data_IF_012389755163
#
_entry.id   IF_012389755163
#
_cell.length_a   1.000
_cell.length_b   1.000
_cell.length_c   1.000
_cell.angle_alpha   90.00
_cell.angle_beta   90.00
_cell.angle_gamma   90.00
#
_symmetry.space_group_name_H-M   'P 1'
#
loop_
_entity.id
_entity.type
_entity.pdbx_description
1 polymer ?
#
# COMPACT_ATOMS: atom_id res chain seq x y z
N UNK A 1 -66.06 35.28 -10.92
CA UNK A 1 -65.38 35.58 -9.55
C UNK A 1 -65.41 34.45 -8.82
N UNK A 2 -64.61 33.81 -8.03
CA UNK A 2 -64.73 32.20 -6.92
C UNK A 2 -63.59 31.25 -7.66
N UNK A 3 -62.48 31.66 -7.17
CA UNK A 3 -61.36 30.85 -7.40
C UNK A 3 -61.88 28.81 -7.11
N UNK A 4 -60.46 28.37 -7.17
CA UNK A 4 -60.45 26.66 -6.54
C UNK A 4 -59.18 25.73 -7.59
N UNK A 5 -58.29 26.33 -7.54
CA UNK A 5 -57.10 25.36 -6.94
C UNK A 5 -57.05 24.49 -7.02
N UNK A 6 -56.53 23.04 -7.59
CA UNK A 6 -56.03 21.87 -7.04
C UNK A 6 -54.66 21.86 -8.02
N UNK A 7 -53.47 21.94 -7.24
CA UNK A 7 -52.45 21.33 -7.58
C UNK A 7 -52.86 19.82 -7.50
N UNK A 8 -52.13 19.39 -8.83
CA UNK A 8 -51.78 18.22 -9.38
C UNK A 8 -50.11 18.35 -8.79
N UNK A 9 -49.57 18.53 -8.51
CA UNK A 9 -47.74 17.67 -8.15
C UNK A 9 -47.66 16.71 -7.92
N UNK A 10 -47.32 16.45 -9.65
CA UNK A 10 -46.91 15.05 -9.68
C UNK A 10 -45.27 14.94 -9.32
N UNK A 11 -45.30 14.77 -8.29
CA UNK A 11 -43.80 14.91 -7.48
C UNK A 11 -43.02 13.67 -8.46
N UNK A 12 -41.92 14.06 -9.35
CA UNK A 12 -41.00 13.17 -10.31
C UNK A 12 -39.54 12.81 -8.78
N UNK A 13 -40.34 11.96 -7.73
CA UNK A 13 -39.23 11.54 -7.40
C UNK A 13 -38.45 10.27 -7.81
N UNK A 14 -37.26 11.67 -8.84
CA UNK A 14 -36.17 11.36 -9.81
C UNK A 14 -35.39 11.13 -7.89
N UNK A 15 -34.67 10.10 -8.03
CA UNK A 15 -33.90 9.69 -6.39
C UNK A 15 -33.14 9.60 -7.90
N UNK A 16 -32.63 10.66 -8.03
CA UNK A 16 -30.97 10.63 -8.51
C UNK A 16 -30.37 9.93 -7.19
N UNK A 17 -30.10 8.60 -7.40
CA UNK A 17 -28.78 8.14 -6.72
C UNK A 17 -27.90 8.87 -7.29
N UNK A 18 -27.32 9.59 -6.34
CA UNK A 18 -25.43 10.77 -6.66
C UNK A 18 -24.72 8.80 -6.20
N UNK A 19 -24.84 7.81 -7.18
CA UNK A 19 -23.77 6.84 -7.74
C UNK A 19 -22.43 8.19 -7.63
N UNK A 20 -21.66 8.46 -6.63
CA UNK A 20 -20.23 9.02 -6.08
C UNK A 20 -19.58 8.22 -6.65
N UNK A 21 -19.50 8.40 -8.22
CA UNK A 21 -18.32 7.55 -8.48
C UNK A 21 -17.02 8.01 -7.04
N UNK A 22 -16.77 7.00 -7.10
CA UNK A 22 -15.53 7.18 -5.77
C UNK A 22 -14.42 7.30 -7.00
N UNK A 23 -13.84 8.65 -7.01
CA UNK A 23 -12.73 8.64 -7.95
C UNK A 23 -11.63 8.08 -7.54
N UNK A 24 -10.98 7.36 -8.63
CA UNK A 24 -9.75 6.30 -8.73
C UNK A 24 -8.59 7.31 -7.91
N UNK A 25 -8.35 8.43 -6.82
CA UNK A 25 -7.66 8.46 -5.97
C UNK A 25 -6.45 7.57 -5.84
N UNK A 26 -5.61 7.34 -6.40
CA UNK A 26 -4.77 6.50 -5.93
C UNK A 26 -3.86 7.57 -5.18
N UNK A 27 -3.87 6.67 -3.58
CA UNK A 27 -3.18 6.92 -2.10
C UNK A 27 -1.77 7.63 -2.90
N UNK A 28 -1.68 8.53 -2.40
CA UNK A 28 -0.29 9.23 -2.75
C UNK A 28 0.89 8.50 -2.50
N UNK A 29 1.25 7.79 -3.70
CA UNK A 29 2.26 6.55 -3.86
C UNK A 29 3.60 7.79 -3.63
N UNK A 30 4.66 7.57 -2.85
CA UNK A 30 5.61 7.63 -2.60
C UNK A 30 6.92 8.07 -4.10
N UNK A 31 7.19 9.37 -4.10
CA UNK A 31 7.60 9.28 -5.17
C UNK A 31 8.99 8.46 -5.15
N UNK A 32 9.40 7.77 -6.09
CA UNK A 32 10.08 6.61 -6.75
C UNK A 32 11.04 7.48 -7.84
N UNK A 33 10.84 8.73 -8.13
CA UNK A 33 12.09 8.82 -8.56
C UNK A 33 13.57 8.90 -8.26
N UNK A 34 13.87 9.20 -7.41
CA UNK A 34 14.78 8.68 -6.77
C UNK A 34 15.72 7.19 -6.54
N UNK A 35 14.82 6.18 -6.48
CA UNK A 35 14.67 4.86 -6.59
C UNK A 35 15.36 4.58 -7.90
N UNK A 36 14.66 4.85 -9.13
CA UNK A 36 14.37 4.82 -10.38
C UNK A 36 15.97 5.57 -10.87
N UNK A 37 16.24 6.76 -10.34
CA UNK A 37 17.45 7.19 -10.90
C UNK A 37 18.55 6.14 -10.53
N UNK A 38 18.47 5.58 -8.93
CA UNK A 38 19.58 5.00 -8.93
C UNK A 38 19.88 3.68 -8.97
N UNK A 39 18.72 2.79 -9.25
CA UNK A 39 18.83 2.01 -10.06
C UNK A 39 19.65 1.96 -11.55
N UNK A 40 19.46 2.78 -12.21
CA UNK A 40 19.65 3.21 -13.08
C UNK A 40 21.33 3.30 -13.02
N UNK A 41 21.95 4.23 -12.32
CA UNK A 41 23.12 4.49 -11.80
C UNK A 41 23.97 3.63 -11.55
N UNK A 42 23.05 2.41 -10.25
CA UNK A 42 23.72 1.62 -10.30
C UNK A 42 24.13 0.53 -11.77
N UNK A 43 23.00 0.61 -12.35
CA UNK A 43 23.01 -0.66 -13.43
C UNK A 43 24.01 -0.04 -14.41
N UNK A 44 24.45 0.97 -14.59
CA UNK A 44 25.20 2.06 -15.57
C UNK A 44 26.57 1.54 -15.11
N UNK A 45 26.91 1.42 -13.54
CA UNK A 45 28.12 1.37 -12.71
C UNK A 45 28.86 -0.19 -12.86
N UNK A 46 27.48 -0.96 -12.80
CA UNK A 46 28.00 -2.37 -11.94
C UNK A 46 27.25 -3.65 -12.46
N UNK A 47 26.75 -2.74 -14.16
CA UNK A 47 25.78 -3.96 -14.95
C UNK A 47 24.30 -4.49 -14.43
N UNK A 48 24.16 -5.26 -15.18
CA UNK A 48 22.30 -5.54 -14.83
C UNK A 48 22.31 -5.95 -13.30
N UNK A 49 21.26 -5.60 -12.82
CA UNK A 49 20.69 -5.91 -11.33
C UNK A 49 20.02 -6.85 -11.61
N UNK A 50 20.69 -8.01 -10.50
CA UNK A 50 19.01 -9.36 -10.00
C UNK A 50 18.52 -8.58 -8.56
N UNK A 51 17.27 -8.97 -9.09
CA UNK A 51 15.80 -8.42 -8.09
C UNK A 51 15.60 -9.57 -7.45
N UNK A 52 15.32 -9.53 -5.66
CA UNK A 52 15.03 -10.32 -5.37
C UNK A 52 14.01 -9.67 -4.41
N UNK A 53 12.49 -9.90 -4.41
CA UNK A 53 11.63 -9.04 -3.68
C UNK A 53 11.23 -10.36 -2.46
N UNK A 54 10.91 -9.57 -1.24
CA UNK A 54 10.40 -10.30 -0.27
C UNK A 54 9.52 -9.30 0.67
N UNK A 55 10.00 -10.01 2.11
CA UNK A 55 9.45 -9.14 3.38
C UNK A 55 10.90 -9.33 4.57
N UNK A 56 11.09 -8.18 4.80
CA UNK A 56 12.20 -7.86 5.60
C UNK A 56 11.79 -8.45 7.24
N UNK A 57 12.36 -9.58 7.40
CA UNK A 57 12.48 -10.15 8.63
C UNK A 57 12.51 -9.67 10.16
N UNK A 58 13.80 -9.05 9.41
CA UNK A 58 14.96 -8.66 10.75
C UNK A 58 15.63 -7.63 10.01
N UNK A 59 16.65 -7.23 11.10
CA UNK A 59 17.61 -6.16 10.52
C UNK A 59 18.46 -5.85 11.93
N UNK A 60 19.67 -6.43 11.40
CA UNK A 60 20.57 -5.73 12.54
C UNK A 60 21.88 -5.12 11.32
N UNK A 61 23.39 -4.44 12.58
CA UNK A 61 23.73 -3.64 12.07
C UNK A 61 24.99 -4.10 10.61
N UNK A 62 24.35 -3.21 9.41
CA UNK A 62 24.63 -3.69 8.30
C UNK A 62 24.18 -5.05 7.63
N UNK A 63 23.28 -5.80 8.51
CA UNK A 63 22.76 -6.81 8.09
C UNK A 63 20.88 -6.58 7.76
N UNK A 64 20.27 -7.10 6.74
CA UNK A 64 18.90 -7.13 6.41
C UNK A 64 18.49 -9.29 5.82
N UNK A 65 17.25 -9.46 6.71
CA UNK A 65 17.22 -10.69 6.17
C UNK A 65 16.11 -10.70 5.96
N UNK A 66 15.74 -10.94 4.82
CA UNK A 66 14.63 -11.34 4.08
C UNK A 66 13.76 -12.77 4.79
N UNK A 67 12.69 -12.80 5.21
CA UNK A 67 11.45 -13.48 5.25
C UNK A 67 11.39 -14.73 4.22
N UNK A 68 11.43 -15.94 4.47
CA UNK A 68 11.11 -16.93 3.36
C UNK A 68 10.18 -16.81 2.46
N UNK A 69 10.92 -16.61 0.98
CA UNK A 69 10.08 -16.16 -0.45
C UNK A 69 10.47 -17.93 -0.88
N UNK A 70 9.40 -18.69 -1.32
CA UNK A 70 9.43 -19.57 -2.08
C UNK A 70 10.00 -20.77 -1.29
N UNK A 71 11.10 -20.64 -1.16
CA UNK A 71 11.51 -21.78 -0.56
C UNK A 71 11.91 -22.18 1.17
N UNK A 72 11.35 -21.53 1.97
CA UNK A 72 11.15 -21.70 3.27
C UNK A 72 11.77 -20.94 4.12
N UNK A 73 13.05 -20.89 3.82
CA UNK A 73 14.11 -20.09 4.70
C UNK A 73 14.55 -18.55 4.45
N UNK A 74 14.66 -17.97 5.74
CA UNK A 74 15.33 -16.66 5.46
C UNK A 74 16.52 -16.62 5.15
N UNK A 75 16.91 -15.60 4.50
CA UNK A 75 18.01 -15.18 3.44
C UNK A 75 18.73 -13.38 4.46
N UNK A 76 19.70 -14.09 5.49
CA UNK A 76 20.22 -12.59 5.32
C UNK A 76 20.94 -11.92 4.41
N UNK A 77 21.52 -10.87 4.35
CA UNK A 77 22.09 -10.13 3.45
C UNK A 77 22.91 -9.05 3.68
N UNK A 78 24.63 -9.04 3.51
CA UNK A 78 24.92 -7.52 4.05
C UNK A 78 24.51 -6.47 3.55
N UNK A 79 24.07 -5.49 3.85
CA UNK A 79 23.78 -3.72 3.53
C UNK A 79 24.72 -2.77 3.68
N UNK A 80 25.92 -3.55 4.02
CA UNK A 80 26.95 -2.49 4.14
C UNK A 80 27.17 -1.35 3.09
N UNK A 81 26.86 -1.94 1.60
CA UNK A 81 27.77 -1.55 0.40
C UNK A 81 26.07 -0.77 -0.04
N UNK A 82 25.00 -1.29 0.67
CA UNK A 82 23.46 -0.94 0.12
C UNK A 82 23.09 0.78 0.44
N UNK A 83 22.56 1.68 -0.46
CA UNK A 83 21.81 2.56 -0.39
C UNK A 83 20.47 2.16 -0.12
N UNK A 84 20.06 2.49 0.77
CA UNK A 84 18.69 2.38 1.76
C UNK A 84 17.63 3.32 0.90
N UNK A 85 16.22 2.94 0.41
CA UNK A 85 15.07 3.66 0.34
C UNK A 85 13.88 2.85 0.87
N UNK A 86 13.23 4.16 1.81
CA UNK A 86 12.25 3.66 2.64
C UNK A 86 10.69 4.84 1.76
N UNK A 87 10.01 4.15 1.44
CA UNK A 87 9.16 4.73 0.64
C UNK A 87 9.62 5.90 -0.36
N UNK A 88 10.46 5.31 -1.36
CA UNK A 88 11.32 6.09 -2.14
C UNK A 88 11.83 7.34 -1.95
N UNK A 89 12.29 7.69 -0.69
CA UNK A 89 13.31 8.30 -0.01
C UNK A 89 14.18 7.82 0.30
N UNK A 90 15.67 8.52 0.14
CA UNK A 90 16.54 7.58 1.07
C UNK A 90 16.70 7.40 2.39
N UNK A 91 17.28 6.13 2.84
CA UNK A 91 17.07 6.06 4.42
C UNK A 91 17.87 5.41 4.92
N UNK A 92 17.75 4.65 6.26
CA UNK A 92 18.59 3.92 6.57
C UNK A 92 18.04 2.85 7.25
N UNK A 93 19.20 1.62 7.56
CA UNK A 93 18.44 0.36 7.72
C UNK A 93 17.97 0.17 8.54
N UNK A 94 18.20 1.07 9.71
CA UNK A 94 17.71 1.00 11.32
C UNK A 94 16.14 0.91 11.07
N UNK A 95 15.82 1.92 9.56
CA UNK A 95 14.10 2.02 9.46
C UNK A 95 13.51 1.12 8.90
N UNK A 96 14.17 0.02 8.47
CA UNK A 96 13.78 -1.33 7.59
C UNK A 96 12.97 -1.99 8.37
N UNK A 97 12.12 -1.53 9.18
CA UNK A 97 11.17 -2.28 10.52
C UNK A 97 10.17 -2.74 10.43
N UNK A 98 9.59 -3.97 10.88
CA UNK A 98 8.44 -4.07 11.00
C UNK A 98 7.40 -3.26 11.86
N UNK A 99 6.35 -2.45 11.36
CA UNK A 99 5.51 -1.60 11.93
C UNK A 99 5.11 -2.27 13.53
N UNK A 100 4.58 -3.44 13.33
CA UNK A 100 3.86 -3.75 14.81
C UNK A 100 4.50 -5.78 14.24
N UNK A 101 4.33 -6.50 15.08
CA UNK A 101 4.72 -8.00 15.47
C UNK A 101 3.70 -8.74 14.55
N UNK A 102 4.08 -9.05 13.18
CA UNK A 102 3.76 -9.61 12.25
C UNK A 102 3.14 -8.83 10.57
N UNK A 103 3.64 -7.66 10.75
CA UNK A 103 3.56 -6.77 9.89
C UNK A 103 5.10 -6.10 9.12
N UNK A 104 5.51 -7.28 8.32
CA UNK A 104 6.59 -7.67 8.08
C UNK A 104 6.95 -6.51 6.83
N UNK A 105 8.43 -5.26 6.49
CA UNK A 105 8.53 -5.05 5.85
C UNK A 105 8.85 -5.45 4.26
N UNK A 106 7.96 -5.01 3.16
CA UNK A 106 7.95 -5.56 2.16
C UNK A 106 9.48 -4.66 1.30
N UNK A 107 10.02 -5.28 0.63
CA UNK A 107 11.65 -4.78 -0.18
C UNK A 107 11.55 -5.28 -1.10
N UNK A 108 12.80 -4.80 -2.12
CA UNK A 108 12.89 -5.31 -3.21
C UNK A 108 14.65 -5.32 -3.03
N UNK A 109 15.55 -5.82 -2.73
CA UNK A 109 16.83 -6.06 -3.06
C UNK A 109 17.25 -6.33 -4.58
N UNK A 110 18.21 -5.55 -4.78
CA UNK A 110 18.86 -5.19 -6.20
C UNK A 110 20.15 -5.96 -5.74
N UNK A 111 20.90 -6.63 -6.36
CA UNK A 111 22.35 -7.61 -6.41
C UNK A 111 22.81 -7.03 -7.57
N UNK A 112 24.18 -6.45 -7.72
CA UNK A 112 24.99 -6.80 -8.92
C UNK A 112 25.35 -7.98 -9.52
N UNK A 113 26.30 -8.23 -10.40
CA UNK A 113 26.45 -9.35 -10.66
C UNK A 113 27.91 -10.25 -10.06
N UNK A 114 28.34 -9.61 -9.20
CA UNK A 114 29.40 -9.90 -8.26
C UNK A 114 28.52 -10.55 -6.68
N UNK A 115 26.95 -10.77 -6.83
CA UNK A 115 26.14 -10.88 -5.75
C UNK A 115 26.34 -9.81 -4.56
N UNK A 116 26.79 -8.81 -4.75
CA UNK A 116 26.75 -7.52 -3.73
C UNK A 116 25.08 -6.71 -3.80
N UNK A 117 24.81 -6.69 -2.54
CA UNK A 117 23.53 -5.93 -2.38
C UNK A 117 23.69 -4.34 -2.15
N UNK A 118 23.52 -4.03 -4.02
CA UNK A 118 24.05 -2.35 -3.65
C UNK A 118 22.63 -1.72 -3.51
N UNK A 119 21.42 -1.67 -3.67
CA UNK A 119 20.08 -0.68 -3.62
C UNK A 119 19.18 -2.08 -2.25
N UNK A 120 18.06 -1.23 -1.88
CA UNK A 120 17.23 -1.69 -1.33
C UNK A 120 16.16 -0.51 -1.38
N UNK A 121 15.27 -1.45 -2.11
CA UNK A 121 13.79 -0.40 -2.02
C UNK A 121 13.03 -1.07 -1.09
N UNK A 122 12.23 -0.22 0.02
CA UNK A 122 11.62 -0.73 1.31
C UNK A 122 10.17 0.05 1.05
N UNK A 123 9.09 -0.88 1.41
CA UNK A 123 8.39 0.27 0.98
C UNK A 123 6.65 0.10 2.86
N UNK A 124 6.14 0.51 2.87
CA UNK A 124 5.15 0.55 3.72
C UNK A 124 3.82 2.00 3.47
N UNK A 125 3.05 1.99 2.92
CA UNK A 125 1.99 2.75 2.86
C UNK A 125 1.04 2.63 4.32
N UNK A 126 0.61 2.87 5.05
CA UNK A 126 0.15 3.17 5.86
C UNK A 126 -1.01 4.40 6.07
N UNK A 127 -2.39 4.28 6.37
CA UNK A 127 -2.59 5.09 6.19
C UNK A 127 -4.66 4.73 6.83
N UNK A 128 -4.82 5.66 8.18
CA UNK A 128 -6.35 5.71 8.59
C UNK A 128 -7.31 6.05 8.01
N UNK A 129 -8.42 5.36 7.79
CA UNK A 129 -9.64 5.43 7.20
C UNK A 129 -10.70 5.13 7.53
N UNK A 130 -11.81 5.47 7.36
CA UNK A 130 -13.40 5.28 7.70
C UNK A 130 -13.62 4.17 6.78
N UNK A 131 -13.93 2.84 6.70
CA UNK A 131 -14.72 2.03 6.25
C UNK A 131 -16.15 2.45 5.15
N UNK A 132 -16.53 2.86 4.12
CA UNK A 132 -17.62 3.29 3.77
C UNK A 132 -18.37 2.09 3.03
N UNK A 133 -17.85 1.21 2.19
CA UNK A 133 -18.16 0.35 1.38
C UNK A 133 -16.97 -1.32 1.61
N UNK A 134 -17.80 -2.33 1.16
CA UNK A 134 -16.80 -3.68 0.95
C UNK A 134 -17.24 -4.43 0.17
N UNK A 135 -16.69 -4.32 -1.05
CA UNK A 135 -16.83 -5.11 -2.29
C UNK A 135 -16.33 -6.19 -2.25
N UNK A 136 -16.47 -7.41 -1.87
CA UNK A 136 -16.18 -9.03 -1.51
C UNK A 136 -15.68 -9.67 -3.04
N UNK A 137 -16.83 -8.98 -3.88
CA UNK A 137 -16.75 -9.62 -5.41
C UNK A 137 -15.32 -9.03 -6.31
N UNK A 138 -15.36 -8.12 -6.54
CA UNK A 138 -14.19 -7.41 -6.75
C UNK A 138 -12.97 -7.04 -6.11
N UNK A 139 -12.91 -7.72 -4.71
CA UNK A 139 -11.93 -7.44 -3.68
C UNK A 139 -11.57 -5.85 -3.23
N UNK A 140 -12.69 -5.29 -3.24
CA UNK A 140 -12.49 -3.87 -2.64
C UNK A 140 -13.08 -3.43 -1.94
N UNK A 141 -12.30 -2.07 -1.61
CA UNK A 141 -12.39 -1.10 -0.62
C UNK A 141 -12.77 0.01 -0.74
N UNK A 142 -14.19 0.55 -0.62
CA UNK A 142 -14.50 2.51 -0.76
C UNK A 142 -14.31 2.73 0.88
N UNK A 143 -13.43 3.69 0.69
CA UNK A 143 -12.82 4.24 2.01
C UNK A 143 -12.85 5.64 1.94
N UNK A 144 -12.84 6.70 3.52
CA UNK A 144 -12.42 8.04 3.11
C UNK A 144 -11.30 8.07 4.33
N UNK A 145 -9.76 8.49 3.69
CA UNK A 145 -9.01 8.89 4.91
C UNK A 145 -9.60 9.77 6.01
N UNK A 146 -9.04 9.49 7.40
CA UNK A 146 -9.41 10.59 8.00
C UNK A 146 -8.61 12.01 7.80
N UNK A 147 -7.88 12.12 7.40
CA UNK A 147 -7.10 13.32 7.17
C UNK A 147 -7.30 14.13 6.19
N UNK A 148 -8.00 13.52 5.10
CA UNK A 148 -8.93 13.89 3.68
C UNK A 148 -10.47 13.68 3.62
N UNK A 149 -10.94 14.76 2.97
CA UNK A 149 -12.08 14.93 2.29
C UNK A 149 -12.42 13.88 1.02
N UNK A 150 -11.72 13.39 0.61
CA UNK A 150 -11.61 12.54 -0.90
C UNK A 150 -11.96 11.17 -0.40
N UNK A 151 -12.69 10.35 -0.85
CA UNK A 151 -13.31 8.86 -0.92
C UNK A 151 -12.71 8.55 -2.00
N UNK A 152 -12.08 7.07 -1.51
CA UNK A 152 -10.92 6.06 -2.34
C UNK A 152 -11.61 5.07 -2.55
N UNK A 153 -11.17 4.28 -3.60
CA UNK A 153 -11.24 2.83 -4.09
C UNK A 153 -9.93 2.21 -4.20
N UNK A 154 -9.40 1.10 -2.89
CA UNK A 154 -8.78 0.26 -3.17
C UNK A 154 -8.73 -0.80 -3.24
N UNK A 155 -8.46 -2.22 -3.79
CA UNK A 155 -7.90 -2.88 -3.71
C UNK A 155 -7.60 -3.97 -2.99
N UNK A 156 -8.47 -4.95 -2.33
CA UNK A 156 -7.53 -5.90 -1.32
C UNK A 156 -6.18 -6.79 -2.35
N UNK A 157 -5.41 -6.85 -1.24
CA UNK A 157 -4.23 -7.73 -1.93
C UNK A 157 -5.13 -9.21 -2.32
N UNK A 158 -4.59 -10.28 -3.39
CA UNK A 158 -5.15 -11.35 -3.93
C UNK A 158 -4.70 -12.64 -2.45
N UNK A 159 -3.42 -12.06 -1.77
CA UNK A 159 -3.20 -13.20 -0.83
C UNK A 159 -3.70 -12.36 1.15
N UNK A 160 -4.96 -11.52 0.85
CA UNK A 160 -5.68 -10.81 2.16
C UNK A 160 -6.53 -12.09 2.18
N UNK A 161 -6.92 -12.88 3.77
CA UNK A 161 -8.01 -13.48 3.79
C UNK A 161 -9.11 -12.40 3.96
N UNK A 162 -10.17 -12.55 3.27
CA UNK A 162 -11.58 -11.44 3.70
C UNK A 162 -12.10 -11.89 4.86
N UNK A 163 -11.41 -12.92 6.02
CA UNK A 163 -11.89 -13.47 7.16
C UNK A 163 -12.50 -12.56 8.16
N UNK A 164 -12.25 -10.84 7.96
CA UNK A 164 -11.96 -10.24 9.11
C UNK A 164 -13.33 -9.69 9.32
N UNK A 165 -13.59 -9.26 11.07
CA UNK A 165 -14.56 -8.36 11.04
C UNK A 165 -14.38 -7.04 11.27
N UNK A 166 -13.35 -6.69 11.31
CA UNK A 166 -12.67 -5.35 10.87
C UNK A 166 -12.94 -4.64 10.12
N UNK A 167 -14.21 -4.72 9.12
CA UNK A 167 -14.15 -4.51 7.56
C UNK A 167 -15.55 -3.94 7.84
N UNK A 168 -16.23 -3.12 8.46
CA UNK A 168 -17.92 -3.16 8.61
C UNK A 168 -17.73 -1.79 8.01
N UNK A 169 -18.86 -1.19 7.30
CA UNK A 169 -19.00 0.00 7.04
C UNK A 169 -19.19 0.61 8.20
N UNK A 170 -18.73 2.50 8.47
CA UNK A 170 -18.78 3.05 9.08
C UNK A 170 -17.19 3.03 10.50
N UNK A 171 -17.05 1.67 10.21
CA UNK A 171 -15.69 1.56 11.16
C UNK A 171 -14.82 2.53 10.99
N UNK A 172 -13.84 2.82 12.01
CA UNK A 172 -12.25 2.79 11.27
C UNK A 172 -11.01 2.25 11.55
N UNK A 173 -10.07 2.43 10.70
CA UNK A 173 -9.14 1.13 10.46
C UNK A 173 -8.13 1.81 9.92
N UNK A 174 -6.97 1.18 10.63
CA UNK A 174 -5.56 1.46 10.04
C UNK A 174 -5.66 0.47 8.53
N UNK A 175 -5.09 1.06 7.36
CA UNK A 175 -5.18 0.31 6.05
C UNK A 175 -2.91 -0.13 5.83
N UNK A 176 -2.50 -1.41 5.43
CA UNK A 176 -1.85 -0.84 5.35
C UNK A 176 -1.52 -1.41 3.96
N UNK A 177 -1.01 -0.40 2.75
CA UNK A 177 -1.16 -0.92 1.54
C UNK A 177 0.85 -1.14 0.72
N UNK A 178 0.41 -2.16 -0.25
CA UNK A 178 1.88 -2.78 -0.86
C UNK A 178 2.04 -1.37 -1.87
N UNK A 179 3.05 -1.38 -2.42
CA UNK A 179 3.68 -0.99 -3.87
C UNK A 179 2.55 -0.44 -4.89
N UNK A 180 1.69 -1.35 -4.77
CA UNK A 180 0.95 -1.29 -6.18
C UNK A 180 -0.68 -0.75 -5.49
N UNK A 181 -0.71 -0.34 -4.53
CA UNK A 181 -1.84 0.60 -3.83
C UNK A 181 -2.76 -0.49 -3.24
N UNK A 182 -2.30 -2.20 -3.29
CA UNK A 182 -3.35 -3.04 -3.03
C UNK A 182 -3.58 -3.13 -1.56
N UNK A 183 -4.66 -2.81 -0.29
CA UNK A 183 -4.47 -3.37 0.95
C UNK A 183 -4.23 -4.56 1.38
N UNK A 184 -3.01 -4.38 1.53
CA UNK A 184 -2.79 -6.04 2.44
C UNK A 184 -3.20 -6.33 3.66
N UNK A 185 -3.46 -5.68 4.45
CA UNK A 185 -3.86 -5.79 6.17
C UNK A 185 -4.82 -4.71 6.25
N UNK A 186 -5.72 -5.24 7.05
CA UNK A 186 -6.84 -4.13 7.99
C UNK A 186 -6.38 -4.52 9.28
N UNK A 187 -6.30 -3.18 9.99
CA UNK A 187 -5.91 -3.10 11.27
C UNK A 187 -7.26 -2.87 11.77
N UNK A 188 -7.98 -3.05 12.37
CA UNK A 188 -8.95 -2.69 13.57
C UNK A 188 -8.45 -1.71 14.67
N UNK A 189 -9.41 -1.02 14.77
CA UNK A 189 -9.59 -0.31 16.14
C UNK A 189 -9.74 -1.14 17.42
#
# INVERSE_FOLDING_TARGET
>A
MKKWVRLGILGLLLVLSYTSEATEHTCSVPDRALVVQAVRDCTEQYGPLVVKTGEISATADGEITLGAVADGQEKTFSSSAAAVFINGQLGITAALRPIAPEFYFAARLYFDQQGVLRLVDGWYVGIEVEVLAVDTTRRALTVRPVDQGATWRLTLSPLLSLSNSALTPGDSCFLLLDWENNIRKVIGR
#
